data_IF_682677644435
#
_entry.id   IF_682677644435
#
_cell.length_a   1.000
_cell.length_b   1.000
_cell.length_c   1.000
_cell.angle_alpha   90.00
_cell.angle_beta   90.00
_cell.angle_gamma   90.00
#
_symmetry.space_group_name_H-M   'P 1'
#
loop_
_entity.id
_entity.type
_entity.pdbx_description
1 polymer ?
#
# COMPACT_ATOMS: atom_id res chain seq x y z
N UNK A 1 -6.69 -2.16 -15.43
CA UNK A 1 -5.92 -2.03 -14.19
C UNK A 1 -6.32 -2.56 -13.21
N UNK A 2 -5.28 -3.51 -12.21
CA UNK A 2 -5.84 -4.82 -11.49
C UNK A 2 -4.98 -4.06 -10.34
N UNK A 3 -5.16 -3.64 -9.27
CA UNK A 3 -4.42 -3.12 -8.00
C UNK A 3 -4.87 -4.20 -7.06
N UNK A 4 -3.44 -5.19 -6.29
CA UNK A 4 -3.41 -5.83 -5.04
C UNK A 4 -2.74 -5.17 -4.30
N UNK A 5 -3.07 -5.66 -2.44
CA UNK A 5 -2.11 -5.20 -1.59
C UNK A 5 -1.80 -6.79 -0.90
N UNK A 6 -0.72 -6.80 0.23
CA UNK A 6 0.13 -7.72 0.74
C UNK A 6 0.44 -7.03 2.27
N UNK A 7 1.51 -7.91 2.98
CA UNK A 7 2.02 -7.06 4.19
C UNK A 7 3.06 -8.67 4.19
N UNK A 8 4.13 -8.67 4.04
CA UNK A 8 5.49 -9.28 5.07
C UNK A 8 4.92 -9.98 6.22
N UNK A 9 4.24 -9.28 7.55
CA UNK A 9 3.82 -9.47 8.45
C UNK A 9 2.49 -8.84 8.44
N UNK A 10 1.57 -9.48 8.20
CA UNK A 10 -0.01 -9.35 7.75
C UNK A 10 -0.33 -9.05 9.32
N UNK A 11 -0.97 -7.83 10.27
CA UNK A 11 -1.78 -7.53 11.22
C UNK A 11 -3.35 -8.36 11.04
N UNK A 12 -3.92 -8.15 12.22
CA UNK A 12 -5.33 -8.83 12.56
C UNK A 12 -6.54 -8.03 11.46
N UNK A 13 -6.10 -6.64 11.50
CA UNK A 13 -7.34 -5.61 10.34
C UNK A 13 -6.52 -4.27 10.22
N UNK A 14 -7.57 -3.73 9.59
CA UNK A 14 -7.27 -2.58 8.68
C UNK A 14 -6.98 -1.93 10.45
N UNK A 15 -5.51 -0.87 9.71
CA UNK A 15 -5.51 -0.01 10.80
C UNK A 15 -6.95 1.03 11.22
N UNK A 16 -7.30 1.23 12.33
CA UNK A 16 -8.58 2.15 12.59
C UNK A 16 -8.40 3.41 11.89
N UNK A 17 -7.62 4.23 12.31
CA UNK A 17 -6.69 5.77 11.47
C UNK A 17 -7.20 6.01 9.94
N UNK A 18 -6.26 4.70 9.51
CA UNK A 18 -6.29 4.71 8.55
C UNK A 18 -7.79 4.23 7.64
N UNK A 19 -8.64 3.47 8.31
CA UNK A 19 -9.75 3.44 7.82
C UNK A 19 -10.83 4.67 7.63
N UNK A 20 -9.99 5.15 9.11
CA UNK A 20 -11.37 6.88 9.35
C UNK A 20 -10.74 7.68 8.08
N UNK A 21 -9.36 8.10 7.93
CA UNK A 21 -9.09 8.91 7.09
C UNK A 21 -8.93 8.35 5.95
N UNK A 22 -9.57 7.10 5.37
CA UNK A 22 -9.92 6.65 3.92
C UNK A 22 -10.86 6.99 3.97
N UNK A 23 -12.84 6.79 4.98
CA UNK A 23 -13.74 6.71 4.82
C UNK A 23 -13.97 8.46 5.13
N UNK A 24 -13.09 9.31 5.27
CA UNK A 24 -13.57 10.73 5.41
C UNK A 24 -13.49 11.18 3.75
N UNK A 25 -12.67 10.70 2.99
CA UNK A 25 -12.84 10.56 1.75
C UNK A 25 -13.50 9.81 0.71
N UNK A 26 -14.77 9.05 1.40
CA UNK A 26 -15.44 8.25 0.74
C UNK A 26 -14.98 7.18 0.25
N UNK A 27 -13.80 6.68 0.28
CA UNK A 27 -13.43 5.59 0.07
C UNK A 27 -13.76 5.00 1.04
N UNK A 28 -14.82 3.53 0.74
CA UNK A 28 -15.00 2.38 1.33
C UNK A 28 -13.78 1.39 1.23
N UNK A 29 -13.84 0.70 2.55
CA UNK A 29 -12.80 -0.31 2.62
C UNK A 29 -13.81 -1.88 2.94
N UNK A 30 -14.75 -1.98 3.01
CA UNK A 30 -15.60 -3.02 2.97
C UNK A 30 -14.88 -4.24 2.08
N UNK A 31 -14.89 -4.96 2.63
CA UNK A 31 -13.71 -6.23 2.13
C UNK A 31 -12.11 -6.75 2.28
N UNK A 32 -11.54 -4.97 2.45
CA UNK A 32 -10.42 -4.93 2.51
C UNK A 32 -9.73 -5.45 3.88
N UNK A 33 -9.07 -6.48 4.01
CA UNK A 33 -8.17 -6.82 5.14
C UNK A 33 -7.04 -7.34 5.27
N UNK A 34 -5.56 -7.10 6.55
CA UNK A 34 -4.41 -7.84 5.77
C UNK A 34 -4.36 -9.14 5.26
N UNK A 35 -3.48 -9.18 4.36
CA UNK A 35 -3.35 -10.84 3.39
C UNK A 35 -1.71 -11.01 3.55
N UNK A 36 -1.28 -12.17 3.79
CA UNK A 36 -0.12 -12.39 3.55
C UNK A 36 1.07 -11.76 2.08
N UNK A 37 1.90 -11.55 2.28
CA UNK A 37 2.79 -11.68 0.62
C UNK A 37 3.18 -13.28 0.08
N UNK A 38 2.05 -13.22 -0.60
CA UNK A 38 2.71 -14.31 -1.52
C UNK A 38 3.09 -13.99 -3.43
N UNK A 39 3.81 -15.68 -3.41
CA UNK A 39 4.90 -15.29 -4.51
C UNK A 39 4.12 -15.15 -6.13
N UNK A 40 3.22 -15.68 -6.22
CA UNK A 40 2.07 -15.52 -6.92
C UNK A 40 1.59 -14.25 -7.34
N UNK A 41 1.43 -13.48 -6.56
CA UNK A 41 0.69 -12.51 -6.50
C UNK A 41 1.55 -11.23 -7.40
N UNK A 42 3.23 -11.53 -6.44
CA UNK A 42 4.18 -10.79 -7.26
C UNK A 42 4.72 -10.92 -8.76
N UNK A 43 4.89 -12.48 -9.03
CA UNK A 43 4.74 -12.68 -10.18
C UNK A 43 3.81 -12.45 -11.19
N UNK A 44 2.62 -12.44 -10.45
CA UNK A 44 1.68 -11.56 -11.57
C UNK A 44 1.93 -10.04 -11.91
N UNK A 45 2.03 -9.34 -11.22
CA UNK A 45 2.47 -8.08 -11.39
C UNK A 45 3.03 -7.45 -12.32
N UNK A 46 3.06 -6.28 -12.80
CA UNK A 46 3.57 -5.90 -13.70
C UNK A 46 4.50 -4.32 -12.92
N UNK A 47 3.99 -4.07 -11.97
CA UNK A 47 4.57 -3.08 -10.89
C UNK A 47 4.34 -3.58 -9.77
N UNK A 48 5.30 -3.18 -8.76
CA UNK A 48 6.02 -4.18 -7.50
C UNK A 48 6.19 -2.69 -6.30
N UNK A 49 5.17 -2.25 -5.66
CA UNK A 49 5.17 -0.76 -4.57
C UNK A 49 5.60 -1.37 -3.54
N UNK A 50 6.37 -1.01 -3.10
CA UNK A 50 7.60 -1.64 -1.44
C UNK A 50 7.27 -0.26 -1.07
N UNK A 51 6.50 -0.65 0.67
CA UNK A 51 6.32 0.52 1.46
C UNK A 51 6.45 0.72 2.91
N UNK A 52 8.38 0.32 3.14
CA UNK A 52 8.60 -0.31 4.22
C UNK A 52 9.13 -1.33 4.67
N UNK A 53 8.07 -2.12 3.68
CA UNK A 53 8.52 -3.81 3.78
C UNK A 53 10.25 -4.19 3.35
N UNK A 54 10.71 -3.41 3.32
CA UNK A 54 12.54 -3.85 2.89
C UNK A 54 12.58 -4.96 1.89
N UNK A 55 13.81 -5.80 1.97
CA UNK A 55 13.84 -7.04 0.85
C UNK A 55 12.85 -8.05 1.31
N UNK A 56 12.47 -8.23 1.89
CA UNK A 56 11.05 -8.85 2.14
C UNK A 56 10.15 -9.20 0.96
N UNK A 57 10.67 -8.69 -0.31
CA UNK A 57 9.73 -8.79 -1.77
C UNK A 57 10.92 -9.72 -2.47
N UNK A 58 10.16 -11.07 -2.80
CA UNK A 58 11.24 -11.43 -4.13
C UNK A 58 11.13 -10.89 -5.27
N UNK A 59 12.17 -10.74 -5.55
CA UNK A 59 12.62 -9.84 -7.07
C UNK A 59 12.58 -11.12 -8.46
N UNK A 60 11.58 -10.36 -9.38
CA UNK A 60 11.54 -10.84 -10.58
C UNK A 60 12.08 -10.18 -11.91
N UNK A 61 12.69 -10.81 -12.42
CA UNK A 61 12.95 -9.85 -14.23
C UNK A 61 12.10 -9.46 -14.79
N UNK A 62 11.82 -8.60 -15.38
CA UNK A 62 11.10 -7.98 -16.62
C UNK A 62 9.27 -6.77 -15.97
N UNK A 63 9.74 -6.66 -14.05
CA UNK A 63 8.92 -6.04 -13.30
C UNK A 63 9.80 -4.51 -13.01
N UNK A 64 8.76 -3.71 -12.85
CA UNK A 64 9.07 -2.12 -12.29
C UNK A 64 8.98 -2.46 -11.06
N UNK A 65 10.08 -2.32 -9.97
CA UNK A 65 10.07 -2.04 -8.55
C UNK A 65 10.37 -0.71 -8.27
N UNK A 66 9.53 -0.11 -7.20
CA UNK A 66 9.44 1.31 -6.78
C UNK A 66 9.36 1.43 -5.72
N UNK A 67 10.22 1.86 -4.55
CA UNK A 67 10.46 1.89 -3.21
C UNK A 67 9.72 3.42 -2.83
N UNK A 68 8.41 3.09 -1.85
CA UNK A 68 7.96 4.37 -1.54
C UNK A 68 8.38 4.57 0.02
N UNK A 69 9.19 5.59 0.03
CA UNK A 69 9.39 5.66 1.66
C UNK A 69 8.58 6.46 2.58
N UNK A 70 7.64 5.83 2.77
CA UNK A 70 6.30 6.60 3.61
C UNK A 70 6.68 6.26 4.78
N UNK A 71 6.06 6.88 5.79
CA UNK A 71 6.03 7.21 7.40
C UNK A 71 5.31 6.06 7.88
N UNK A 72 5.43 5.01 8.20
CA UNK A 72 4.16 3.95 9.07
C UNK A 72 3.30 4.44 9.76
N UNK A 73 2.12 4.19 9.63
CA UNK A 73 0.96 5.03 10.41
C UNK A 73 0.53 4.47 11.48
N UNK A 74 1.21 2.98 12.11
CA UNK A 74 1.09 2.78 13.39
C UNK A 74 1.45 3.30 14.95
N UNK A 75 2.21 4.22 14.71
CA UNK A 75 2.39 5.16 16.40
C UNK A 75 1.76 6.25 15.74
N UNK A 76 1.14 6.25 14.60
CA UNK A 76 0.95 8.07 14.10
C UNK A 76 -0.66 8.43 14.53
N UNK A 77 -0.64 9.76 15.04
CA UNK A 77 -1.90 10.59 15.17
C UNK A 77 -2.88 10.59 13.82
N UNK A 78 -3.72 10.26 13.94
CA UNK A 78 -4.85 10.54 13.00
C UNK A 78 -4.49 11.84 11.44
N UNK A 79 -4.41 13.48 12.29
CA UNK A 79 -3.63 14.16 11.70
C UNK A 79 -2.40 13.64 10.84
N UNK A 80 -1.45 13.03 11.79
CA UNK A 80 -0.20 12.61 10.46
C UNK A 80 -0.64 11.29 9.61
N UNK A 81 -1.48 10.41 9.91
CA UNK A 81 -2.43 9.33 8.78
C UNK A 81 -2.62 10.16 7.99
N UNK A 82 -3.60 11.27 7.63
CA UNK A 82 -4.50 11.90 6.86
C UNK A 82 -3.16 12.45 5.54
N UNK A 83 -1.72 13.02 6.22
CA UNK A 83 -0.83 13.26 5.62
C UNK A 83 -0.64 12.22 4.69
N UNK A 84 -0.17 10.96 5.64
CA UNK A 84 0.42 10.18 4.96
C UNK A 84 -0.73 9.31 3.74
N UNK A 85 -1.77 9.56 4.25
CA UNK A 85 -2.54 9.26 2.80
C UNK A 85 -2.63 9.88 2.02
N UNK A 86 -2.46 11.70 1.80
CA UNK A 86 -2.31 12.73 1.18
C UNK A 86 -1.36 12.23 0.37
N UNK A 87 -0.04 11.68 0.71
CA UNK A 87 1.03 11.40 0.19
C UNK A 87 1.21 10.28 -1.04
N UNK A 88 0.43 9.32 -0.38
CA UNK A 88 0.02 8.04 -1.10
C UNK A 88 -0.89 8.23 -2.53
N UNK A 89 -1.64 9.49 -2.06
CA UNK A 89 -2.69 9.74 -3.34
C UNK A 89 -1.96 10.68 -4.78
N UNK A 90 -1.15 11.13 -3.72
CA UNK A 90 -0.18 12.03 -5.09
C UNK A 90 0.65 11.15 -5.56
N UNK A 91 1.74 10.18 -5.00
CA UNK A 91 2.66 9.10 -5.29
C UNK A 91 1.57 8.18 -6.91
N UNK A 92 0.36 7.95 -6.12
CA UNK A 92 -0.40 7.07 -7.12
C UNK A 92 -0.95 7.74 -8.39
N UNK A 93 -1.42 9.12 -8.38
CA UNK A 93 -1.95 9.98 -8.91
C UNK A 93 -0.84 10.01 -10.46
N UNK A 94 0.32 10.59 -9.74
CA UNK A 94 1.76 10.16 -10.47
C UNK A 94 1.80 9.44 -11.35
N UNK A 95 2.23 8.22 -10.83
CA UNK A 95 2.25 6.60 -11.66
C UNK A 95 1.18 6.32 -12.05
N UNK A 96 -0.42 6.84 -11.88
CA UNK A 96 -1.08 7.13 -13.10
C UNK A 96 -0.59 7.52 -14.47
N UNK A 97 -0.40 8.90 -14.40
CA UNK A 97 0.15 9.54 -15.12
C UNK A 97 1.18 8.82 -16.40
N UNK A 98 1.70 8.01 -15.65
CA UNK A 98 2.91 7.12 -16.71
C UNK A 98 2.77 6.21 -17.33
N UNK A 99 1.61 5.10 -16.99
CA UNK A 99 1.04 4.25 -17.31
C UNK A 99 -0.18 5.03 -18.90
#
# INVERSE_FOLDING_TARGET
MEVRSAGSLPGSEVHPLVAEALRERGIDLTGAYPKPLTDDVVRAADYVITMGCGDACPVYPGKRYLDWQITDPAEETLDRVRQIVDEIDARVRALQAQL
#
